data_IF_324061296619
#
_entry.id   IF_324061296619
#
_cell.length_a   1.000
_cell.length_b   1.000
_cell.length_c   1.000
_cell.angle_alpha   90.00
_cell.angle_beta   90.00
_cell.angle_gamma   90.00
#
_symmetry.space_group_name_H-M   'P 1'
#
loop_
_entity.id
_entity.type
_entity.pdbx_description
1 polymer ?
#
# COMPACT_ATOMS: atom_id res chain seq x y z
N UNK A 1 -6.37 -56.35 -11.48
CA UNK A 1 -5.28 -56.01 -10.24
C UNK A 1 -4.91 -54.85 -10.56
N UNK A 2 -5.79 -54.08 -10.54
CA UNK A 2 -4.86 -52.91 -11.12
C UNK A 2 -5.67 -51.43 -10.35
N UNK A 3 -6.86 -51.82 -9.77
CA UNK A 3 -7.80 -50.40 -9.06
C UNK A 3 -7.50 -49.89 -8.00
N UNK A 4 -6.52 -50.75 -7.47
CA UNK A 4 -5.86 -49.78 -5.86
C UNK A 4 -4.72 -48.96 -6.35
N UNK A 5 -4.14 -49.31 -7.38
CA UNK A 5 -2.49 -48.22 -7.60
C UNK A 5 -3.19 -46.67 -7.92
N UNK A 6 -4.53 -46.63 -8.32
CA UNK A 6 -4.83 -45.46 -8.88
C UNK A 6 -5.74 -44.63 -8.09
N UNK A 7 -6.33 -45.54 -6.59
CA UNK A 7 -6.53 -44.17 -6.02
C UNK A 7 -5.60 -43.71 -4.84
N UNK A 8 -4.37 -44.48 -4.82
CA UNK A 8 -3.40 -43.17 -4.06
C UNK A 8 -2.89 -42.00 -4.83
N UNK A 9 -3.00 -42.03 -6.15
CA UNK A 9 -2.72 -40.84 -6.86
C UNK A 9 -3.68 -39.49 -6.69
N UNK A 10 -4.88 -40.16 -5.94
CA UNK A 10 -6.25 -39.31 -5.88
C UNK A 10 -5.91 -38.48 -4.76
N UNK A 11 -5.62 -38.79 -3.73
CA UNK A 11 -5.65 -38.25 -2.32
C UNK A 11 -4.95 -36.88 -1.94
N UNK A 12 -3.28 -37.32 -2.47
CA UNK A 12 -2.19 -36.94 -2.01
C UNK A 12 -2.16 -35.31 -3.45
N UNK A 13 -2.55 -35.49 -4.61
CA UNK A 13 -3.41 -34.39 -5.37
C UNK A 13 -3.97 -33.39 -4.72
N UNK A 14 -5.09 -34.04 -4.55
CA UNK A 14 -6.32 -32.74 -3.95
C UNK A 14 -5.42 -32.47 -3.01
N UNK A 15 -5.25 -33.40 -1.82
CA UNK A 15 -4.34 -32.04 -0.16
C UNK A 15 -3.39 -31.35 -0.58
N UNK A 16 -2.85 -31.42 -2.07
CA UNK A 16 -1.85 -30.21 -2.64
C UNK A 16 -2.69 -29.18 -3.07
N UNK A 17 -3.40 -29.48 -4.00
CA UNK A 17 -4.58 -28.49 -4.75
C UNK A 17 -5.31 -27.67 -3.62
N UNK A 18 -5.47 -28.02 -2.49
CA UNK A 18 -6.52 -27.09 -2.23
C UNK A 18 -5.45 -26.58 -0.51
N UNK A 19 -4.78 -26.83 -0.39
CA UNK A 19 -3.51 -25.86 0.71
C UNK A 19 -2.85 -24.85 -0.57
N UNK A 20 -2.68 -25.14 -1.75
CA UNK A 20 -2.16 -24.19 -2.87
C UNK A 20 -3.07 -23.42 -2.80
N UNK A 21 -4.36 -23.44 -3.27
CA UNK A 21 -5.56 -22.56 -3.14
C UNK A 21 -5.61 -22.01 -2.06
N UNK A 22 -5.93 -22.35 -0.94
CA UNK A 22 -6.05 -22.11 0.06
C UNK A 22 -4.83 -20.98 0.44
N UNK A 23 -4.13 -20.68 0.36
CA UNK A 23 -2.63 -19.98 0.21
C UNK A 23 -2.98 -19.06 -0.75
N UNK A 24 -3.17 -19.12 -1.88
CA UNK A 24 -3.67 -17.97 -2.58
C UNK A 24 -4.78 -17.30 -2.50
N UNK A 25 -5.95 -17.47 -2.01
CA UNK A 25 -6.78 -17.06 -1.37
C UNK A 25 -6.14 -16.25 -0.29
N UNK A 26 -5.65 -16.87 0.62
CA UNK A 26 -5.08 -16.26 1.91
C UNK A 26 -4.18 -15.08 1.54
N UNK A 27 -3.31 -15.24 0.54
CA UNK A 27 -2.48 -13.95 -0.06
C UNK A 27 -3.47 -12.76 -0.78
N UNK A 28 -3.84 -13.32 -0.97
CA UNK A 28 -5.32 -12.62 -1.34
C UNK A 28 -6.06 -11.19 -0.98
N UNK A 29 -6.05 -12.43 0.36
CA UNK A 29 -7.22 -11.34 1.20
C UNK A 29 -5.93 -10.38 2.05
N UNK A 30 -4.97 -10.89 2.17
CA UNK A 30 -3.87 -10.08 2.83
C UNK A 30 -3.43 -9.19 2.09
N UNK A 31 -3.19 -9.11 0.52
CA UNK A 31 -3.21 -8.01 0.14
C UNK A 31 -4.13 -6.60 0.09
N UNK A 32 -5.48 -7.33 -0.02
CA UNK A 32 -6.86 -7.00 0.45
C UNK A 32 -6.91 -5.86 1.31
N UNK A 33 -6.43 -6.65 2.67
CA UNK A 33 -6.74 -6.37 3.87
C UNK A 33 -5.63 -5.25 3.88
N UNK A 34 -4.00 -5.26 3.60
CA UNK A 34 -2.93 -4.24 3.91
C UNK A 34 -3.85 -2.87 3.02
N UNK A 35 -4.63 -2.94 1.50
CA UNK A 35 -4.71 -2.09 0.76
C UNK A 35 -5.69 -0.89 1.66
N UNK A 36 -7.08 -2.18 2.22
CA UNK A 36 -7.69 -1.12 3.30
C UNK A 36 -6.91 -0.58 4.23
N UNK A 37 -6.02 -1.49 4.91
CA UNK A 37 -5.07 -0.31 6.36
C UNK A 37 -4.70 0.77 5.77
N UNK A 38 -3.96 0.62 4.35
CA UNK A 38 -3.58 1.97 3.86
C UNK A 38 -4.41 2.87 3.51
N UNK A 39 -5.51 2.68 2.79
CA UNK A 39 -6.16 3.97 2.80
C UNK A 39 -6.82 4.43 4.10
N UNK A 40 -7.44 3.49 5.00
CA UNK A 40 -7.51 3.41 6.35
C UNK A 40 -6.42 5.06 6.64
N UNK A 41 -5.43 4.79 6.50
CA UNK A 41 -4.10 5.25 7.13
C UNK A 41 -3.96 6.31 6.60
N UNK A 42 -4.33 6.73 5.07
CA UNK A 42 -4.46 7.92 4.33
C UNK A 42 -5.16 8.97 4.81
N UNK A 43 -6.44 8.35 4.91
CA UNK A 43 -7.35 8.91 5.29
C UNK A 43 -7.48 9.51 6.85
N UNK A 44 -6.59 8.97 7.70
CA UNK A 44 -6.53 10.00 9.05
C UNK A 44 -5.49 10.84 8.99
N UNK A 45 -4.64 10.25 8.11
CA UNK A 45 -3.44 11.35 8.10
C UNK A 45 -3.84 12.83 7.88
N UNK A 46 -4.57 12.74 6.43
CA UNK A 46 -5.52 13.94 5.65
C UNK A 46 -6.45 14.54 6.79
N UNK A 47 -7.16 13.61 7.70
CA UNK A 47 -8.10 14.24 8.61
C UNK A 47 -7.24 15.09 10.03
N UNK A 48 -5.79 14.56 10.32
CA UNK A 48 -5.03 14.74 11.41
C UNK A 48 -4.45 16.47 10.66
N UNK A 49 -3.74 16.17 9.48
CA UNK A 49 -3.51 17.51 8.99
C UNK A 49 -4.25 18.55 8.51
N UNK A 50 -5.30 17.95 8.50
CA UNK A 50 -6.67 19.42 8.15
C UNK A 50 -7.29 19.93 8.80
N UNK A 51 -7.26 19.12 9.95
CA UNK A 51 -7.54 19.61 11.81
C UNK A 51 -6.13 20.46 12.51
N UNK A 52 -5.01 20.90 11.89
CA UNK A 52 -4.03 21.77 12.00
C UNK A 52 -4.13 23.18 11.80
N UNK A 53 -3.73 24.67 11.85
CA UNK A 53 -4.07 25.63 11.20
C UNK A 53 -2.93 25.79 10.02
N UNK A 54 -3.27 26.39 9.36
CA UNK A 54 -2.40 26.95 8.34
C UNK A 54 -0.84 27.42 9.06
N UNK A 55 -0.83 28.17 9.76
CA UNK A 55 0.70 28.53 10.63
C UNK A 55 1.29 27.07 10.56
N UNK A 56 0.28 26.30 11.75
CA UNK A 56 1.62 24.98 11.81
C UNK A 56 1.90 24.14 10.34
N UNK A 57 0.73 24.11 9.58
CA UNK A 57 1.45 23.65 8.45
C UNK A 57 2.45 24.22 7.61
N UNK A 58 2.63 25.69 7.79
CA UNK A 58 3.54 26.44 6.89
C UNK A 58 5.00 26.02 7.79
N UNK A 59 4.79 25.90 9.32
CA UNK A 59 5.95 25.85 9.95
C UNK A 59 6.90 24.40 9.82
N UNK A 60 5.85 23.56 9.10
CA UNK A 60 6.47 22.27 9.11
C UNK A 60 6.44 22.36 7.19
N UNK A 61 6.73 23.18 6.51
CA UNK A 61 6.71 23.64 5.18
C UNK A 61 5.90 23.08 4.38
N UNK A 62 4.66 22.66 4.67
CA UNK A 62 3.65 21.96 3.96
C UNK A 62 2.09 22.75 4.06
N UNK A 63 1.96 23.03 2.55
CA UNK A 63 0.68 23.83 2.30
C UNK A 63 -1.15 23.05 2.40
N UNK A 64 -1.32 23.68 2.50
CA UNK A 64 -3.13 23.00 2.79
C UNK A 64 -2.77 21.82 1.48
N UNK A 65 -3.14 22.46 0.29
CA UNK A 65 -3.09 21.69 -1.12
C UNK A 65 -2.29 20.69 -1.04
N UNK A 66 -0.73 20.76 -0.59
CA UNK A 66 0.02 19.29 -0.26
C UNK A 66 -0.38 18.49 0.36
N UNK A 67 -1.24 18.24 1.60
CA UNK A 67 -2.01 17.39 2.26
C UNK A 67 -1.72 16.37 1.55
N UNK A 68 -2.96 16.37 0.39
CA UNK A 68 -2.71 15.16 -0.53
C UNK A 68 -1.67 14.48 -1.01
N UNK A 69 -1.10 15.08 -1.29
CA UNK A 69 0.49 14.73 -1.72
C UNK A 69 1.09 13.76 -0.38
N UNK A 70 1.35 14.85 0.58
CA UNK A 70 1.55 14.16 2.41
C UNK A 70 1.70 13.04 2.09
N UNK A 71 0.14 12.60 2.53
CA UNK A 71 -0.41 11.20 2.50
C UNK A 71 -0.37 10.26 1.93
N UNK A 72 -0.03 10.41 0.92
CA UNK A 72 0.24 9.79 -0.04
C UNK A 72 1.41 9.67 -0.23
N UNK A 73 2.55 9.99 1.08
CA UNK A 73 3.65 9.31 0.41
C UNK A 73 4.88 10.31 -0.92
N UNK A 74 3.48 10.81 -1.65
CA UNK A 74 4.30 11.51 -2.86
C UNK A 74 4.70 13.31 -2.56
N UNK A 75 5.05 13.67 -1.70
CA UNK A 75 5.24 15.00 -1.28
C UNK A 75 7.17 15.02 -1.37
N UNK A 76 6.71 16.21 -2.42
CA UNK A 76 8.45 16.74 -2.68
C UNK A 76 7.94 17.72 -2.18
N UNK A 77 8.73 18.60 -1.18
CA UNK A 77 9.24 19.84 -0.57
C UNK A 77 9.51 20.72 -1.52
N UNK A 78 9.18 21.78 -1.43
CA UNK A 78 9.05 23.45 -2.04
C UNK A 78 10.72 23.40 -2.05
N UNK A 79 11.63 23.20 -1.49
CA UNK A 79 13.14 23.55 -1.45
C UNK A 79 13.87 22.73 -2.05
N UNK A 80 13.37 21.06 -2.48
CA UNK A 80 13.74 20.55 -3.45
C UNK A 80 13.01 20.36 -5.07
N UNK A 81 11.81 21.53 -5.10
CA UNK A 81 11.87 21.91 -6.07
C UNK A 81 12.33 22.70 -6.60
N UNK A 82 12.67 23.63 -5.69
CA UNK A 82 13.36 24.74 -6.58
C UNK A 82 15.07 25.24 -6.69
N UNK A 83 15.76 23.85 -5.57
CA UNK A 83 16.84 23.14 -5.94
C UNK A 83 17.09 22.34 -7.31
N UNK A 84 15.72 21.93 -7.73
CA UNK A 84 16.13 21.17 -8.95
C UNK A 84 16.24 21.88 -10.14
N UNK A 85 15.76 23.08 -10.12
CA UNK A 85 15.73 23.96 -11.66
C UNK A 85 16.97 24.84 -11.69
N UNK A 86 17.41 25.02 -10.46
CA UNK A 86 18.53 25.77 -10.61
C UNK A 86 19.99 24.86 -10.95
N UNK A 87 19.78 23.87 -11.15
CA UNK A 87 21.31 22.69 -11.46
C UNK A 87 21.13 22.38 -12.89
N UNK A 88 19.83 22.89 -13.74
CA UNK A 88 19.51 22.32 -15.22
C UNK A 88 20.17 23.64 -15.89
N UNK A 89 20.36 25.18 -15.40
CA UNK A 89 20.39 25.82 -15.79
C UNK A 89 21.86 26.63 -16.05
N UNK A 90 23.13 25.90 -15.67
CA UNK A 90 24.08 26.67 -15.50
C UNK A 90 24.94 25.88 -17.09
#
# INVERSE_FOLDING_TARGET
MEKTLNAVVDGSTLERQVSTVLRAVAQTFARAAHRLAERRRIAREIAELHAMTDRDLKDIGIERCDIGAVARGAFEPFESRRNRTRLSGG
#
